data_IF_475980633476
#
_entry.id   IF_475980633476
#
_cell.length_a   1.000
_cell.length_b   1.000
_cell.length_c   1.000
_cell.angle_alpha   90.00
_cell.angle_beta   90.00
_cell.angle_gamma   90.00
#
_symmetry.space_group_name_H-M   'P 1'
#
loop_
_entity.id
_entity.type
_entity.pdbx_description
1 polymer ?
#
# COMPACT_ATOMS: atom_id res chain seq x y z
N UNK A 1 -6.74 65.90 -14.13
CA UNK A 1 -8.15 66.68 -13.88
C UNK A 1 -9.35 66.76 -14.78
N UNK A 2 -10.27 66.23 -13.70
CA UNK A 2 -11.81 65.55 -14.01
C UNK A 2 -11.91 64.56 -13.96
N UNK A 3 -12.66 63.29 -12.91
CA UNK A 3 -13.87 63.39 -12.64
C UNK A 3 -14.79 62.36 -13.92
N UNK A 4 -15.59 61.45 -13.33
CA UNK A 4 -16.30 61.01 -11.83
C UNK A 4 -16.83 59.83 -12.13
N UNK A 5 -17.19 58.85 -11.29
CA UNK A 5 -18.50 58.10 -11.44
C UNK A 5 -18.22 56.55 -11.10
N UNK A 6 -18.40 56.35 -9.75
CA UNK A 6 -18.41 55.31 -9.20
C UNK A 6 -19.43 55.00 -8.46
N UNK A 7 -20.54 54.22 -8.70
CA UNK A 7 -22.03 54.11 -8.00
C UNK A 7 -22.23 53.05 -7.09
N UNK A 8 -21.97 53.61 -5.75
CA UNK A 8 -22.05 52.42 -4.58
C UNK A 8 -23.90 53.21 -4.53
N UNK A 9 -24.51 52.01 -4.38
CA UNK A 9 -25.79 52.04 -3.53
C UNK A 9 -26.14 52.01 -1.64
N UNK A 10 -26.22 52.88 -1.35
CA UNK A 10 -26.19 53.05 -0.02
C UNK A 10 -27.48 52.31 0.42
N UNK A 11 -27.72 51.62 1.89
CA UNK A 11 -29.09 51.67 2.24
C UNK A 11 -28.44 52.26 3.62
N UNK A 12 -29.70 52.77 4.27
CA UNK A 12 -29.38 53.37 5.27
C UNK A 12 -29.42 53.01 6.72
N UNK A 13 -29.09 51.97 7.26
CA UNK A 13 -28.89 51.05 8.20
C UNK A 13 -27.54 50.61 8.35
N UNK A 14 -27.26 50.95 9.59
CA UNK A 14 -25.55 50.89 9.97
C UNK A 14 -24.59 49.61 10.56
N UNK A 15 -25.22 48.95 10.07
CA UNK A 15 -24.43 47.41 10.52
C UNK A 15 -23.88 46.33 9.43
N UNK A 16 -22.26 46.30 9.86
CA UNK A 16 -21.81 45.78 9.14
C UNK A 16 -22.13 44.07 9.21
N UNK A 17 -22.98 43.37 7.95
CA UNK A 17 -22.76 41.94 8.16
C UNK A 17 -22.20 41.59 7.10
N UNK A 18 -20.89 40.66 7.84
CA UNK A 18 -20.04 39.90 7.46
C UNK A 18 -20.93 39.29 5.73
N UNK A 19 -20.46 39.62 4.65
CA UNK A 19 -20.61 38.53 3.37
C UNK A 19 -21.07 37.19 4.03
N UNK A 20 -21.22 36.45 3.47
CA UNK A 20 -21.17 34.93 3.13
C UNK A 20 -19.57 35.11 2.08
N UNK A 21 -18.66 34.37 3.04
CA UNK A 21 -17.03 34.13 1.96
C UNK A 21 -17.31 32.83 1.66
N UNK A 22 -17.75 32.99 0.26
CA UNK A 22 -18.05 31.69 -0.61
C UNK A 22 -16.52 31.11 -0.60
N UNK A 23 -15.65 31.11 0.61
CA UNK A 23 -14.39 30.24 0.79
C UNK A 23 -14.88 28.20 0.65
N UNK A 24 -14.39 28.11 -0.74
CA UNK A 24 -14.63 26.81 -0.48
C UNK A 24 -13.91 25.82 0.15
N UNK A 25 -14.06 25.98 1.58
CA UNK A 25 -13.65 24.76 2.25
C UNK A 25 -13.51 23.58 1.44
N UNK A 26 -12.58 22.59 0.96
CA UNK A 26 -12.21 21.89 0.61
C UNK A 26 -11.96 21.34 2.21
N UNK A 27 -13.36 20.29 2.78
CA UNK A 27 -13.36 19.34 3.70
C UNK A 27 -11.99 18.48 3.47
N UNK A 28 -11.42 18.69 4.70
CA UNK A 28 -10.30 17.73 4.22
C UNK A 28 -10.65 16.39 5.06
N UNK A 29 -10.86 15.53 3.91
CA UNK A 29 -11.21 14.01 4.74
C UNK A 29 -10.17 13.32 5.57
N UNK A 30 -10.91 13.28 6.54
CA UNK A 30 -9.86 13.09 7.91
C UNK A 30 -8.73 11.98 7.38
N UNK A 31 -7.38 11.90 7.72
CA UNK A 31 -6.57 10.88 7.38
C UNK A 31 -6.56 9.58 8.35
N UNK A 32 -7.17 9.88 9.29
CA UNK A 32 -7.17 8.26 10.21
C UNK A 32 -9.11 8.59 10.33
N UNK A 33 -10.00 7.45 11.18
CA UNK A 33 -10.54 7.49 11.92
C UNK A 33 -10.19 6.87 13.31
N UNK A 34 -10.62 7.08 14.28
CA UNK A 34 -10.80 6.93 15.97
C UNK A 34 -12.20 6.25 15.84
N UNK A 35 -12.08 5.49 17.14
CA UNK A 35 -13.27 4.55 17.41
C UNK A 35 -13.67 5.29 19.19
N UNK A 36 -14.13 6.14 19.07
CA UNK A 36 -14.57 6.44 20.35
C UNK A 36 -15.43 5.21 21.31
N UNK A 37 -14.73 4.80 22.48
CA UNK A 37 -15.44 3.87 23.62
C UNK A 37 -16.11 4.78 24.72
N UNK A 38 -17.45 4.45 25.22
CA UNK A 38 -18.30 4.47 26.04
C UNK A 38 -18.15 3.83 27.32
N UNK A 39 -17.70 4.01 28.12
CA UNK A 39 -17.28 3.52 29.43
C UNK A 39 -17.69 3.73 30.45
N UNK A 40 -18.60 2.60 31.68
CA UNK A 40 -18.52 3.00 32.71
C UNK A 40 -17.59 2.33 34.35
N UNK A 41 -17.22 3.41 34.61
CA UNK A 41 -16.45 3.02 35.53
C UNK A 41 -17.18 2.90 37.46
N UNK A 42 -17.29 1.49 37.76
CA UNK A 42 -17.60 1.86 38.91
C UNK A 42 -16.59 1.99 39.91
N UNK A 43 -16.82 2.80 41.11
CA UNK A 43 -15.81 2.75 42.26
C UNK A 43 -15.12 2.03 42.76
N UNK A 44 -14.03 2.22 43.06
CA UNK A 44 -12.71 1.12 43.18
C UNK A 44 -12.63 0.20 42.00
N UNK A 45 -12.95 0.24 41.05
CA UNK A 45 -13.13 -1.15 39.56
C UNK A 45 -12.23 -0.61 38.70
N UNK A 46 -11.08 -1.32 38.26
CA UNK A 46 -10.21 -1.39 36.96
C UNK A 46 -10.80 -1.59 36.19
N UNK A 47 -11.17 -0.94 34.63
CA UNK A 47 -11.52 -1.27 33.58
C UNK A 47 -10.60 -1.47 32.38
N UNK A 48 -10.10 -2.26 31.77
CA UNK A 48 -9.36 -2.10 30.57
C UNK A 48 -9.70 -1.76 29.38
N UNK A 49 -9.74 -0.53 28.54
CA UNK A 49 -10.16 -0.22 27.46
C UNK A 49 -8.99 -0.67 25.77
N UNK A 50 -10.02 -1.47 24.90
CA UNK A 50 -9.13 -1.25 23.61
C UNK A 50 -9.43 -0.31 22.71
N UNK A 51 -8.72 0.88 22.83
CA UNK A 51 -8.91 2.24 21.81
C UNK A 51 -8.66 1.68 20.29
N UNK A 52 -9.50 2.08 19.25
CA UNK A 52 -8.94 1.53 18.00
C UNK A 52 -8.58 2.97 17.21
N UNK A 53 -7.64 3.14 16.36
CA UNK A 53 -7.76 3.83 15.34
C UNK A 53 -7.10 3.14 14.04
N UNK A 54 -7.88 3.76 13.19
CA UNK A 54 -7.67 3.40 11.82
C UNK A 54 -7.14 4.40 10.47
N UNK A 55 -6.08 4.03 10.04
CA UNK A 55 -5.62 5.36 8.93
C UNK A 55 -6.18 5.18 8.12
N UNK A 56 -6.45 6.39 7.36
CA UNK A 56 -7.10 5.86 5.77
C UNK A 56 -6.38 6.40 4.88
N UNK A 57 -5.09 6.69 4.79
CA UNK A 57 -4.63 7.48 3.90
C UNK A 57 -2.87 6.82 4.43
N UNK A 58 -1.81 6.93 3.72
CA UNK A 58 -0.55 6.74 3.58
C UNK A 58 0.05 7.65 4.52
N UNK A 59 1.07 7.44 5.24
CA UNK A 59 1.94 8.54 5.85
C UNK A 59 2.47 8.32 7.10
N UNK A 60 2.88 9.03 7.93
CA UNK A 60 2.87 9.09 9.34
C UNK A 60 1.40 9.39 10.77
N UNK A 61 1.22 8.37 11.25
CA UNK A 61 0.47 8.56 12.09
C UNK A 61 1.28 8.38 13.52
N UNK A 62 0.88 9.66 13.97
CA UNK A 62 1.13 9.69 15.76
C UNK A 62 0.14 9.70 16.45
N UNK A 63 0.31 8.77 17.69
CA UNK A 63 -0.34 8.82 18.75
C UNK A 63 0.36 9.41 20.03
N UNK A 64 -0.18 10.44 20.53
CA UNK A 64 0.54 11.39 21.55
C UNK A 64 -0.17 10.76 22.74
N UNK A 65 -1.52 10.23 23.35
CA UNK A 65 -2.00 9.77 24.52
C UNK A 65 -3.79 9.21 23.85
N UNK A 66 -4.39 9.07 24.87
CA UNK A 66 -6.01 9.56 25.51
C UNK A 66 -6.19 11.08 25.97
N UNK A 67 -7.43 10.84 25.41
CA UNK A 67 -8.23 12.35 26.26
C UNK A 67 -9.68 11.84 26.01
N UNK A 68 -9.79 12.24 27.75
CA UNK A 68 -11.34 11.53 28.06
C UNK A 68 -12.21 12.63 28.56
N UNK A 69 -13.54 12.21 28.47
CA UNK A 69 -14.23 12.95 29.34
C UNK A 69 -15.01 12.44 30.20
N UNK A 70 -15.00 12.50 31.58
CA UNK A 70 -15.55 11.67 32.69
C UNK A 70 -16.76 12.85 32.96
N UNK A 71 -17.99 11.77 33.03
CA UNK A 71 -19.69 12.19 33.15
C UNK A 71 -19.99 13.33 32.62
N UNK A 72 -19.56 13.43 30.98
CA UNK A 72 -19.53 14.83 30.54
C UNK A 72 -19.38 16.00 31.09
N UNK A 73 -18.54 16.12 32.40
CA UNK A 73 -17.88 17.15 33.05
C UNK A 73 -16.51 17.30 33.46
N UNK A 74 -15.73 16.47 33.17
CA UNK A 74 -14.40 16.81 33.64
C UNK A 74 -13.75 16.32 32.30
N UNK A 75 -12.73 16.85 32.04
CA UNK A 75 -11.66 16.33 31.27
C UNK A 75 -10.22 16.19 31.44
N UNK A 76 -10.11 14.41 31.40
CA UNK A 76 -8.80 14.52 31.49
C UNK A 76 -7.85 13.98 29.95
N UNK A 77 -6.67 14.02 30.60
CA UNK A 77 -5.66 13.55 29.14
C UNK A 77 -4.07 12.29 29.55
N UNK A 78 -4.05 11.49 29.17
CA UNK A 78 -2.65 10.93 29.59
C UNK A 78 -1.98 10.51 28.18
N UNK A 79 -0.61 10.96 28.27
CA UNK A 79 0.26 11.16 27.10
C UNK A 79 0.71 9.35 27.11
N UNK A 80 0.91 9.06 25.97
CA UNK A 80 1.58 7.47 25.73
C UNK A 80 3.40 7.53 26.04
N UNK A 81 3.41 7.46 27.16
CA UNK A 81 5.41 7.44 27.74
C UNK A 81 6.02 5.93 27.06
N UNK A 82 6.29 6.01 26.14
CA UNK A 82 7.12 4.62 25.75
C UNK A 82 8.98 5.01 26.06
N UNK A 83 8.72 3.94 27.24
CA UNK A 83 10.16 4.20 27.76
C UNK A 83 11.47 4.04 27.25
N UNK A 84 12.44 4.85 27.07
CA UNK A 84 14.07 4.86 26.19
C UNK A 84 14.66 3.62 26.73
N UNK A 85 15.17 2.67 25.93
CA UNK A 85 16.29 2.14 26.31
C UNK A 85 17.40 2.42 27.03
N UNK A 86 17.92 2.27 27.96
CA UNK A 86 18.54 3.05 28.44
C UNK A 86 19.90 2.84 28.45
N UNK A 87 20.78 3.51 27.76
CA UNK A 87 21.89 3.04 27.12
C UNK A 87 23.10 2.59 28.61
N UNK A 88 23.64 1.86 28.37
CA UNK A 88 24.34 1.07 29.70
C UNK A 88 25.84 2.16 29.76
N UNK A 89 25.72 1.91 30.98
CA UNK A 89 27.15 2.00 31.77
C UNK A 89 27.98 1.98 31.26
N UNK A 90 29.32 2.23 30.56
CA UNK A 90 30.32 1.78 30.04
C UNK A 90 31.09 0.38 30.51
N UNK A 91 31.35 -0.73 30.55
CA UNK A 91 31.40 -1.56 30.56
C UNK A 91 31.15 -2.79 30.50
N UNK A 92 29.70 -2.73 30.43
CA UNK A 92 28.89 -3.72 29.67
C UNK A 92 29.38 -4.94 29.31
N UNK A 93 29.71 -6.20 29.26
CA UNK A 93 30.02 -6.82 28.37
C UNK A 93 28.92 -7.72 27.70
N UNK A 94 27.99 -7.56 27.41
CA UNK A 94 26.14 -7.90 26.68
C UNK A 94 26.27 -7.34 24.91
N UNK A 95 26.30 -8.42 24.19
CA UNK A 95 25.84 -7.23 23.09
C UNK A 95 24.27 -7.37 23.11
N UNK A 96 23.83 -6.42 23.02
CA UNK A 96 22.33 -5.63 22.74
C UNK A 96 23.05 -3.99 21.91
N UNK A 97 22.86 -4.34 20.73
CA UNK A 97 22.91 -3.09 19.73
C UNK A 97 21.34 -2.56 19.69
N UNK A 98 20.96 -1.50 20.44
CA UNK A 98 19.21 -1.45 20.08
C UNK A 98 19.39 -0.30 19.40
N UNK A 99 18.93 -0.22 18.14
CA UNK A 99 18.93 1.19 17.04
C UNK A 99 18.71 2.28 17.56
N UNK A 100 19.33 3.10 16.65
CA UNK A 100 19.32 4.81 17.05
C UNK A 100 18.21 5.55 15.91
N UNK A 101 17.16 4.72 15.43
CA UNK A 101 15.86 5.27 14.88
C UNK A 101 14.58 5.07 15.68
N UNK A 102 15.16 5.41 17.16
CA UNK A 102 14.18 5.64 17.75
C UNK A 102 12.99 7.01 18.06
N UNK A 103 11.61 7.17 18.22
CA UNK A 103 11.14 8.32 18.53
C UNK A 103 11.09 8.68 19.24
N UNK A 104 11.06 10.14 19.27
CA UNK A 104 11.37 11.31 20.21
C UNK A 104 10.08 10.61 21.46
N UNK A 105 10.30 11.65 22.99
CA UNK A 105 9.43 11.51 24.05
C UNK A 105 7.79 12.12 23.46
N UNK A 106 6.81 11.73 23.58
CA UNK A 106 5.52 12.30 23.13
C UNK A 106 4.94 11.15 22.26
N UNK A 107 4.58 10.06 22.39
CA UNK A 107 4.06 9.08 21.63
C UNK A 107 4.44 8.11 20.40
N UNK A 108 3.15 7.22 20.15
CA UNK A 108 3.89 6.42 19.43
C UNK A 108 3.72 7.03 17.66
N UNK A 109 4.75 6.40 17.38
CA UNK A 109 4.53 6.55 15.45
C UNK A 109 4.78 5.60 14.97
N UNK A 110 3.48 5.91 14.16
CA UNK A 110 3.28 4.64 12.48
C UNK A 110 3.56 4.97 11.20
N UNK A 111 4.46 4.25 10.55
CA UNK A 111 4.29 4.29 9.29
C UNK A 111 3.62 3.63 8.47
N UNK A 112 2.27 4.22 7.90
CA UNK A 112 1.25 3.84 7.42
C UNK A 112 1.68 3.44 5.88
N UNK A 113 1.72 2.85 5.35
CA UNK A 113 2.59 1.79 4.01
C UNK A 113 0.81 2.07 3.32
N UNK A 114 1.63 2.77 1.53
CA UNK A 114 0.32 2.27 1.14
C UNK A 114 -0.14 0.98 0.64
N UNK A 115 -1.57 0.70 0.25
CA UNK A 115 -2.16 -0.94 0.29
C UNK A 115 -0.41 -1.14 -1.00
N UNK A 116 -0.60 -2.55 -0.54
CA UNK A 116 0.35 -3.26 -1.08
C UNK A 116 0.01 -4.06 -2.25
N UNK A 117 1.04 -4.55 -3.52
CA UNK A 117 -0.04 -4.86 -4.45
C UNK A 117 0.74 -6.51 -4.21
N UNK A 118 -0.25 -7.22 -4.82
CA UNK A 118 -0.47 -8.83 -4.58
C UNK A 118 -0.71 -9.02 -5.34
N UNK A 119 0.17 -10.27 -6.10
CA UNK A 119 -0.36 -10.97 -7.63
C UNK A 119 -0.19 -12.86 -7.06
N UNK A 120 -0.76 -13.33 -7.19
CA UNK A 120 -0.95 -14.70 -7.11
C UNK A 120 -0.89 -15.31 -8.40
N UNK A 121 -0.23 -16.06 -8.35
CA UNK A 121 0.34 -17.01 -10.33
C UNK A 121 0.11 -18.27 -9.57
N UNK A 122 -0.63 -19.59 -10.55
CA UNK A 122 -0.86 -20.72 -10.37
C UNK A 122 -0.40 -20.96 -11.73
N UNK A 123 0.26 -22.45 -11.98
CA UNK A 123 -0.09 -22.78 -13.67
C UNK A 123 -0.16 -24.11 -13.28
N UNK A 124 -1.30 -24.86 -14.56
CA UNK A 124 -2.22 -25.93 -14.26
C UNK A 124 -1.74 -26.76 -15.63
N UNK A 125 -1.74 -27.94 -15.74
CA UNK A 125 -1.73 -28.85 -17.13
C UNK A 125 -0.15 -29.26 -17.16
N UNK A 126 0.66 -28.67 -16.07
CA UNK A 126 2.35 -29.23 -16.40
C UNK A 126 2.57 -30.43 -15.82
N UNK A 127 2.74 -31.71 -16.74
CA UNK A 127 2.90 -32.98 -17.04
C UNK A 127 3.66 -33.62 -16.07
N UNK A 128 3.61 -34.77 -14.99
CA UNK A 128 4.30 -35.53 -14.20
C UNK A 128 5.82 -35.20 -14.69
N UNK A 129 5.58 -35.82 -15.93
CA UNK A 129 7.28 -35.96 -16.89
C UNK A 129 7.20 -35.94 -18.16
N UNK A 130 8.02 -35.02 -18.51
CA UNK A 130 8.74 -34.02 -20.00
C UNK A 130 9.81 -34.76 -20.55
N UNK A 131 9.76 -34.76 -21.45
CA UNK A 131 10.95 -35.21 -22.46
C UNK A 131 12.09 -33.99 -22.75
N UNK A 132 13.09 -33.85 -22.35
CA UNK A 132 13.97 -32.99 -22.89
C UNK A 132 13.57 -32.28 -24.09
N UNK A 133 13.54 -31.11 -24.07
CA UNK A 133 13.33 -30.20 -25.71
C UNK A 133 11.96 -30.26 -26.11
N UNK A 134 10.97 -31.21 -24.95
CA UNK A 134 9.43 -31.36 -25.12
C UNK A 134 8.95 -29.57 -24.89
N UNK A 135 7.83 -29.42 -25.74
CA UNK A 135 6.88 -28.26 -25.34
C UNK A 135 5.61 -28.68 -25.03
N UNK A 136 5.09 -28.10 -24.14
CA UNK A 136 3.65 -27.86 -23.14
C UNK A 136 3.17 -27.04 -23.37
N UNK A 137 1.57 -26.83 -23.52
CA UNK A 137 0.70 -26.20 -23.39
C UNK A 137 -0.07 -26.42 -22.26
N UNK A 138 0.49 -24.97 -20.98
CA UNK A 138 -0.26 -24.78 -19.75
C UNK A 138 -1.29 -23.57 -19.35
N UNK A 139 -2.26 -23.92 -19.00
CA UNK A 139 -2.93 -22.64 -18.41
C UNK A 139 -1.91 -22.00 -17.03
N UNK A 140 -1.89 -20.74 -17.01
CA UNK A 140 -1.35 -20.04 -16.58
C UNK A 140 -2.62 -18.97 -15.56
N UNK A 141 -3.10 -18.97 -14.37
CA UNK A 141 -4.13 -18.12 -13.98
C UNK A 141 -3.15 -17.03 -13.09
N UNK A 142 -3.23 -15.87 -13.12
CA UNK A 142 -3.07 -14.31 -12.74
C UNK A 142 -4.05 -13.72 -12.01
N UNK A 143 -4.19 -13.75 -10.74
CA UNK A 143 -4.95 -13.16 -9.64
C UNK A 143 -4.65 -12.00 -8.83
N UNK A 144 -4.66 -10.59 -8.52
CA UNK A 144 -4.87 -9.70 -8.15
C UNK A 144 -5.52 -9.91 -6.33
N UNK A 145 -4.80 -10.35 -5.27
CA UNK A 145 -5.46 -10.53 -4.05
C UNK A 145 -4.87 -9.53 -3.25
N UNK A 146 -4.60 -8.52 -3.81
CA UNK A 146 -4.03 -7.62 -3.28
C UNK A 146 -5.21 -6.22 -3.32
N UNK A 147 -4.89 -5.20 -2.24
CA UNK A 147 -5.75 -3.86 -2.04
C UNK A 147 -5.58 -2.66 -3.09
N UNK A 148 -4.82 -2.69 -4.18
CA UNK A 148 -4.33 -1.79 -4.92
C UNK A 148 -4.57 -2.63 -6.71
N UNK A 149 -5.09 -1.62 -7.54
CA UNK A 149 -5.05 -2.45 -9.48
C UNK A 149 -3.73 -2.62 -9.92
N UNK A 150 -3.09 -3.98 -10.24
CA UNK A 150 -1.79 -4.06 -10.68
C UNK A 150 -2.24 -3.54 -12.14
N UNK A 151 -0.84 -2.50 -12.77
CA UNK A 151 -0.59 -2.74 -14.09
C UNK A 151 0.72 -2.64 -14.46
N UNK A 152 0.98 -2.55 -16.19
CA UNK A 152 2.33 -3.32 -16.33
C UNK A 152 2.93 -4.25 -15.67
N UNK A 153 2.25 -5.56 -15.90
CA UNK A 153 2.64 -6.79 -15.51
C UNK A 153 3.58 -7.22 -16.65
N UNK A 154 4.58 -7.30 -15.79
CA UNK A 154 6.05 -8.41 -16.81
C UNK A 154 6.32 -9.49 -15.93
N UNK A 155 6.48 -10.86 -16.79
CA UNK A 155 6.53 -12.04 -16.50
C UNK A 155 8.48 -12.04 -16.80
N UNK A 156 9.09 -12.68 -16.13
CA UNK A 156 11.11 -13.17 -16.41
C UNK A 156 10.46 -14.53 -15.85
N UNK A 157 11.05 -15.41 -17.26
CA UNK A 157 11.73 -17.08 -16.87
C UNK A 157 13.12 -16.56 -16.73
N UNK A 158 13.32 -17.29 -15.95
CA UNK A 158 14.94 -17.79 -15.33
C UNK A 158 15.47 -19.47 -15.21
N UNK A 159 15.90 -19.72 -16.20
CA UNK A 159 16.01 -21.05 -16.10
C UNK A 159 16.74 -21.42 -17.40
N UNK A 160 16.84 -22.77 -17.90
CA UNK A 160 17.19 -23.32 -19.03
C UNK A 160 16.15 -23.72 -19.71
N UNK A 161 14.89 -23.64 -19.23
CA UNK A 161 13.68 -23.70 -19.76
C UNK A 161 12.86 -22.15 -20.43
N UNK A 162 12.79 -22.60 -21.44
CA UNK A 162 12.11 -21.55 -22.11
C UNK A 162 10.38 -21.21 -21.76
N UNK A 163 9.94 -19.95 -21.36
CA UNK A 163 8.82 -20.06 -21.65
C UNK A 163 8.13 -19.15 -22.44
N UNK A 164 7.00 -19.17 -23.09
CA UNK A 164 6.35 -18.49 -24.28
C UNK A 164 4.87 -18.13 -23.91
N UNK A 165 4.66 -16.89 -24.12
CA UNK A 165 3.30 -16.29 -24.01
C UNK A 165 2.50 -16.17 -25.07
N UNK A 166 1.38 -16.88 -25.56
CA UNK A 166 0.70 -16.38 -26.77
C UNK A 166 1.11 -16.93 -27.79
N UNK A 167 0.51 -17.79 -29.35
CA UNK A 167 0.87 -17.91 -30.25
C UNK A 167 2.15 -19.01 -29.82
N UNK A 168 1.75 -20.21 -30.55
CA UNK A 168 2.80 -21.79 -29.90
C UNK A 168 3.99 -21.20 -30.80
N UNK A 169 5.36 -21.85 -30.58
CA UNK A 169 6.07 -21.73 -31.32
C UNK A 169 5.61 -21.75 -32.89
N UNK A 170 5.82 -20.81 -33.55
CA UNK A 170 5.40 -20.87 -34.89
C UNK A 170 6.80 -20.43 -35.69
N UNK A 171 6.75 -22.00 -36.44
CA UNK A 171 8.08 -22.14 -37.10
C UNK A 171 8.28 -21.24 -38.43
N UNK A 172 9.43 -20.41 -38.26
CA UNK A 172 9.66 -19.42 -38.79
C UNK A 172 8.81 -17.91 -39.14
N UNK A 173 9.81 -16.71 -39.16
CA UNK A 173 10.03 -15.82 -39.60
C UNK A 173 9.39 -14.36 -39.16
N UNK A 174 10.58 -13.65 -39.01
CA UNK A 174 10.34 -12.20 -39.07
C UNK A 174 10.03 -10.85 -38.11
N UNK A 175 11.15 -10.21 -37.03
CA UNK A 175 11.39 -9.39 -36.99
C UNK A 175 10.79 -8.63 -35.51
N UNK A 176 11.34 -9.78 -34.71
CA UNK A 176 11.18 -8.83 -33.26
C UNK A 176 12.61 -9.34 -32.52
N UNK A 177 13.07 -9.11 -31.84
CA UNK A 177 14.78 -9.56 -31.38
C UNK A 177 14.24 -9.88 -30.58
N UNK A 178 13.76 -11.43 -30.57
CA UNK A 178 13.63 -12.80 -29.96
C UNK A 178 14.81 -13.74 -30.72
N UNK A 179 16.01 -13.45 -29.55
CA UNK A 179 16.95 -14.14 -29.42
C UNK A 179 17.04 -15.79 -29.27
N UNK A 180 16.59 -16.95 -30.30
CA UNK A 180 16.60 -18.12 -29.91
C UNK A 180 18.16 -17.66 -29.39
N UNK A 181 18.53 -17.89 -28.60
CA UNK A 181 19.77 -17.83 -28.18
C UNK A 181 19.58 -19.69 -27.32
N UNK A 182 20.25 -20.71 -28.41
CA UNK A 182 20.69 -22.27 -27.86
C UNK A 182 21.75 -21.72 -26.85
N UNK A 183 21.60 -22.64 -25.88
CA UNK A 183 22.52 -22.40 -24.84
C UNK A 183 23.09 -21.54 -23.82
N UNK A 184 22.17 -20.41 -24.31
CA UNK A 184 22.42 -19.34 -22.67
C UNK A 184 21.25 -19.02 -21.81
N UNK A 185 22.11 -19.45 -20.29
CA UNK A 185 21.27 -18.66 -19.21
C UNK A 185 20.84 -17.45 -19.35
N UNK A 186 19.54 -17.34 -20.36
CA UNK A 186 19.21 -16.10 -20.80
C UNK A 186 17.65 -15.69 -20.38
N UNK A 187 17.49 -15.10 -19.38
CA UNK A 187 16.15 -14.20 -18.79
C UNK A 187 15.49 -13.97 -19.96
N UNK A 188 14.29 -14.32 -20.07
CA UNK A 188 12.82 -13.85 -21.04
C UNK A 188 12.07 -13.43 -20.18
N UNK A 189 12.12 -11.70 -20.86
CA UNK A 189 11.03 -11.10 -20.01
C UNK A 189 9.98 -10.77 -21.21
N UNK A 190 8.73 -11.14 -20.81
CA UNK A 190 7.34 -11.03 -21.78
C UNK A 190 6.99 -10.30 -21.21
N UNK A 191 6.42 -9.05 -21.95
CA UNK A 191 5.53 -7.98 -21.19
C UNK A 191 3.96 -8.88 -21.63
N UNK A 192 2.90 -8.14 -20.30
CA UNK A 192 1.76 -8.64 -20.70
C UNK A 192 0.95 -7.31 -21.38
N UNK A 193 0.09 -7.46 -22.69
CA UNK A 193 -0.04 -6.56 -23.53
C UNK A 193 -1.12 -5.56 -22.90
N UNK A 194 -1.03 -4.41 -21.94
CA UNK A 194 -1.80 -3.54 -21.50
C UNK A 194 -2.96 -4.42 -20.17
N UNK A 195 -2.53 -5.09 -20.01
CA UNK A 195 -3.19 -5.79 -18.70
C UNK A 195 -3.25 -4.96 -17.41
N UNK A 196 -4.66 -4.90 -17.10
CA UNK A 196 -5.09 -4.08 -16.02
C UNK A 196 -5.73 -5.23 -15.16
N UNK A 197 -5.11 -5.62 -13.86
CA UNK A 197 -6.10 -6.50 -12.98
C UNK A 197 -6.26 -5.56 -11.66
N UNK A 198 -7.69 -5.00 -11.85
CA UNK A 198 -8.94 -4.94 -10.58
C UNK A 198 -8.32 -5.69 -9.27
N UNK A 199 -8.57 -5.06 -8.06
CA UNK A 199 -8.87 -5.90 -7.08
C UNK A 199 -9.68 -6.63 -7.29
N UNK A 200 -9.33 -8.07 -6.84
CA UNK A 200 -10.07 -9.42 -7.01
C UNK A 200 -9.78 -9.88 -8.28
N UNK A 201 -9.78 -9.17 -9.30
CA UNK A 201 -9.82 -9.57 -10.31
C UNK A 201 -8.63 -10.60 -10.90
N UNK A 202 -9.19 -11.76 -12.29
CA UNK A 202 -8.25 -12.48 -12.32
C UNK A 202 -8.16 -12.76 -13.91
N UNK A 203 -6.96 -12.94 -14.29
CA UNK A 203 -6.71 -13.54 -15.88
C UNK A 203 -6.04 -15.09 -15.85
N UNK A 204 -6.64 -15.76 -17.09
CA UNK A 204 -5.88 -16.72 -17.27
C UNK A 204 -4.93 -16.79 -19.05
N UNK A 205 -4.04 -17.10 -19.11
CA UNK A 205 -3.68 -16.99 -20.38
C UNK A 205 -2.81 -18.52 -20.60
N UNK A 206 -2.81 -19.03 -21.87
CA UNK A 206 -1.73 -19.91 -22.23
C UNK A 206 -0.12 -19.89 -22.32
N UNK A 207 0.45 -20.65 -21.77
CA UNK A 207 1.89 -20.47 -21.46
C UNK A 207 2.54 -22.09 -22.25
N UNK A 208 3.46 -22.05 -22.71
CA UNK A 208 4.50 -22.72 -23.21
C UNK A 208 4.76 -22.70 -22.88
N UNK A 209 5.60 -24.39 -22.34
CA UNK A 209 6.82 -24.28 -21.95
C UNK A 209 7.80 -25.36 -22.61
N UNK A 210 9.14 -24.78 -22.70
CA UNK A 210 10.45 -25.61 -23.28
C UNK A 210 11.20 -26.22 -22.50
N UNK A 211 11.18 -28.03 -22.23
CA UNK A 211 11.87 -28.28 -20.52
C UNK A 211 12.91 -28.67 -21.62
N UNK A 212 14.45 -28.15 -20.91
CA UNK A 212 15.76 -28.77 -20.88
C UNK A 212 16.41 -30.00 -20.21
N UNK A 213 16.78 -30.29 -20.81
CA UNK A 213 17.89 -31.88 -19.84
C UNK A 213 18.47 -31.02 -19.14
N UNK A 214 17.67 -31.62 -17.86
CA UNK A 214 19.15 -31.54 -16.27
C UNK A 214 20.33 -32.43 -16.90
N UNK A 215 21.38 -31.62 -16.97
CA UNK A 215 22.52 -31.53 -17.06
C UNK A 215 23.23 -31.42 -15.95
#
# INVERSE_FOLDING_TARGET
>A
MLASGSSASRSPDGSLVPAPSEGGGQQQQPGFQVHEDNVTLQGGKRVIVHSRVVPLKPGSLHLHGLAWLLNGTAHGQAAFHIPRPISRKPGSSSKVLLDADRPAPGGMSFRVLPPMPRLEVSVTGLPAAVLAGEVVCCSMRLKNSGAMTLQHLSMAAAGTAGIFLGGGPAAGSGNGSDGIGSDGIGVAVYMLPNVRLGVGQELTLPVWFRFAALG
#
